data_IF_736642156735
#
_entry.id   IF_736642156735
#
_cell.length_a   1.000
_cell.length_b   1.000
_cell.length_c   1.000
_cell.angle_alpha   90.00
_cell.angle_beta   90.00
_cell.angle_gamma   90.00
#
_symmetry.space_group_name_H-M   'P 1'
#
loop_
_entity.id
_entity.type
_entity.pdbx_description
1 polymer ?
#
# COMPACT_ATOMS: atom_id res chain seq x y z
N UNK A 1 -12.79 28.13 -4.24
CA UNK A 1 -13.27 29.51 -4.71
C UNK A 1 -11.93 29.98 -4.85
N UNK A 2 -10.86 29.40 -4.89
CA UNK A 2 -9.39 30.25 -5.15
C UNK A 2 -9.25 29.74 -6.59
N UNK A 3 -9.77 29.21 -7.75
CA UNK A 3 -9.91 28.46 -8.93
C UNK A 3 -10.22 30.05 -9.46
N UNK A 4 -11.01 31.26 -9.02
CA UNK A 4 -11.33 32.22 -9.90
C UNK A 4 -10.77 33.59 -10.09
N UNK A 5 -9.53 33.50 -9.75
CA UNK A 5 -8.84 34.66 -9.83
C UNK A 5 -6.86 34.22 -10.03
N UNK A 6 -7.57 33.71 -11.56
CA UNK A 6 -5.87 33.62 -12.04
C UNK A 6 -5.17 35.02 -12.75
N UNK A 7 -4.19 35.78 -12.12
CA UNK A 7 -4.15 36.60 -12.82
C UNK A 7 -3.54 36.53 -14.33
N UNK A 8 -3.97 37.66 -15.10
CA UNK A 8 -3.31 37.79 -16.60
C UNK A 8 -2.01 37.83 -16.38
N UNK A 9 -1.24 36.49 -16.51
CA UNK A 9 0.26 36.92 -17.10
C UNK A 9 0.72 37.69 -18.42
N UNK A 10 1.36 38.49 -18.10
CA UNK A 10 2.08 39.14 -19.51
C UNK A 10 3.52 38.33 -19.77
N UNK A 11 4.19 37.50 -19.01
CA UNK A 11 5.71 37.06 -18.76
C UNK A 11 5.62 35.73 -18.54
N UNK A 12 6.61 34.49 -19.09
CA UNK A 12 6.55 33.50 -18.87
C UNK A 12 7.21 33.20 -17.35
N UNK A 13 8.46 34.15 -17.12
CA UNK A 13 9.42 34.62 -16.32
C UNK A 13 7.93 34.24 -14.86
N UNK A 14 7.12 35.46 -14.87
CA UNK A 14 6.61 35.82 -13.39
C UNK A 14 5.60 34.59 -13.25
N UNK A 15 5.05 34.08 -14.49
CA UNK A 15 4.24 32.48 -14.03
C UNK A 15 5.12 31.63 -13.51
N UNK A 16 6.20 31.52 -13.64
CA UNK A 16 7.22 30.20 -13.23
C UNK A 16 7.35 30.57 -11.86
N UNK A 17 7.79 31.89 -11.45
CA UNK A 17 8.59 32.54 -9.95
C UNK A 17 6.68 32.52 -9.28
N UNK A 18 5.40 32.89 -9.74
CA UNK A 18 4.53 32.35 -9.03
C UNK A 18 4.26 30.83 -8.61
N UNK A 19 3.98 29.97 -9.56
CA UNK A 19 3.88 28.61 -9.69
C UNK A 19 5.28 27.97 -8.64
N UNK A 20 6.62 28.48 -8.60
CA UNK A 20 7.56 28.29 -7.73
C UNK A 20 6.89 28.86 -5.92
N UNK A 21 6.57 29.63 -5.98
CA UNK A 21 6.52 30.47 -5.18
C UNK A 21 5.07 29.78 -4.08
N UNK A 22 3.96 29.72 -5.00
CA UNK A 22 2.83 28.82 -4.86
C UNK A 22 3.00 27.59 -4.05
N UNK A 23 3.90 26.99 -4.96
CA UNK A 23 4.62 25.23 -4.77
C UNK A 23 4.57 25.10 -3.15
N UNK A 24 5.80 26.44 -2.87
CA UNK A 24 6.43 26.57 -1.62
C UNK A 24 5.84 26.85 -0.78
N UNK A 25 4.72 27.53 -0.99
CA UNK A 25 3.39 27.70 0.10
C UNK A 25 2.36 26.69 0.72
N UNK A 26 1.96 26.04 -0.68
CA UNK A 26 1.47 24.44 -0.77
C UNK A 26 2.56 23.54 0.61
N UNK A 27 4.15 23.87 -0.20
CA UNK A 27 4.81 22.68 1.09
C UNK A 27 4.69 22.98 2.40
N UNK A 28 4.35 24.36 2.42
CA UNK A 28 5.02 25.35 4.29
C UNK A 28 3.90 24.63 5.10
N UNK A 29 2.51 24.39 4.70
CA UNK A 29 1.22 24.30 4.97
C UNK A 29 1.08 22.46 5.09
N UNK A 30 2.14 21.63 4.57
CA UNK A 30 1.79 20.36 4.06
C UNK A 30 2.13 19.37 5.43
N UNK A 31 1.36 18.73 6.32
CA UNK A 31 1.63 17.74 7.40
C UNK A 31 2.54 17.01 6.74
N UNK A 32 3.32 16.20 8.24
CA UNK A 32 3.69 14.66 8.03
C UNK A 32 3.90 13.84 6.83
N UNK A 33 2.44 13.77 7.03
CA UNK A 33 1.81 12.34 6.12
C UNK A 33 1.37 13.08 4.82
N UNK A 34 0.61 14.32 4.69
CA UNK A 34 0.97 15.18 2.96
C UNK A 34 2.60 15.03 2.67
N UNK A 35 3.63 15.17 3.38
CA UNK A 35 4.57 15.04 2.86
C UNK A 35 5.08 13.28 2.40
N UNK A 36 4.75 12.69 2.83
CA UNK A 36 5.10 11.06 2.93
C UNK A 36 4.08 10.99 1.62
N UNK A 37 2.90 11.55 1.25
CA UNK A 37 2.10 11.35 0.13
C UNK A 37 2.47 11.74 -0.99
N UNK A 38 3.29 13.35 -1.05
CA UNK A 38 3.84 13.55 -1.96
C UNK A 38 5.11 13.14 -2.76
N UNK A 39 5.87 12.91 -1.52
CA UNK A 39 7.37 11.71 -1.91
C UNK A 39 7.04 10.98 -2.66
N UNK A 40 6.35 9.78 -2.28
CA UNK A 40 6.00 8.64 -3.04
C UNK A 40 5.23 8.86 -4.07
N UNK A 41 4.82 10.01 -4.82
CA UNK A 41 4.68 9.98 -5.99
C UNK A 41 6.12 9.75 -7.17
N UNK A 42 7.11 10.05 -6.23
CA UNK A 42 8.25 10.32 -7.22
C UNK A 42 9.87 9.18 -6.66
N UNK A 43 9.13 8.40 -5.21
CA UNK A 43 10.34 7.86 -4.85
C UNK A 43 9.62 6.63 -4.27
N UNK A 44 10.50 5.32 -4.93
CA UNK A 44 10.29 3.70 -4.44
C UNK A 44 9.63 3.45 -3.34
N UNK A 45 10.35 4.41 -2.00
CA UNK A 45 9.94 4.03 -1.12
C UNK A 45 10.72 4.92 -0.11
N UNK A 46 10.04 5.06 1.40
CA UNK A 46 10.48 5.91 2.44
C UNK A 46 10.78 5.51 3.62
N UNK A 47 11.23 5.65 4.66
CA UNK A 47 11.59 5.46 5.75
C UNK A 47 11.02 6.75 6.76
N UNK A 48 10.26 6.29 7.66
CA UNK A 48 9.90 7.38 8.77
C UNK A 48 10.28 6.78 9.83
N UNK A 49 11.47 7.50 10.33
CA UNK A 49 12.08 7.27 11.64
C UNK A 49 11.95 8.05 12.63
N UNK A 50 11.67 7.10 13.86
CA UNK A 50 11.06 7.84 14.88
C UNK A 50 11.56 8.15 16.65
N UNK A 51 12.65 8.80 17.14
CA UNK A 51 13.25 7.93 18.14
C UNK A 51 12.29 8.89 19.45
N UNK A 52 12.13 7.85 20.82
CA UNK A 52 11.74 8.42 21.81
C UNK A 52 12.60 8.05 23.28
N UNK A 53 12.36 8.76 24.19
CA UNK A 53 13.12 8.49 24.97
C UNK A 53 12.19 8.78 26.53
N UNK A 54 11.89 7.72 27.08
CA UNK A 54 11.37 7.42 28.15
C UNK A 54 10.82 5.97 28.30
N UNK A 55 10.12 5.82 29.23
CA UNK A 55 9.29 3.97 29.95
C UNK A 55 8.29 3.97 28.87
N UNK A 56 7.93 2.99 28.43
CA UNK A 56 6.77 2.78 27.75
C UNK A 56 5.73 3.41 27.91
N UNK A 57 5.03 3.86 29.04
CA UNK A 57 4.03 4.39 29.47
C UNK A 57 3.68 5.64 29.00
N UNK A 58 5.05 6.42 29.27
CA UNK A 58 5.56 7.67 29.01
C UNK A 58 6.84 7.98 28.45
N UNK A 59 6.34 8.16 26.70
CA UNK A 59 7.55 8.81 26.32
C UNK A 59 7.35 9.82 25.90
N UNK A 60 8.63 10.77 25.57
CA UNK A 60 8.43 12.15 25.41
C UNK A 60 9.80 12.56 24.42
N UNK A 61 10.53 13.65 24.06
CA UNK A 61 11.17 14.00 23.15
C UNK A 61 11.49 13.26 21.78
N UNK A 62 10.01 13.11 21.19
CA UNK A 62 9.98 12.61 19.64
C UNK A 62 11.01 13.26 18.78
N UNK A 63 12.21 12.68 17.99
CA UNK A 63 13.04 13.16 17.14
C UNK A 63 12.22 12.52 15.86
N UNK A 64 12.18 12.87 14.88
CA UNK A 64 11.66 12.13 13.64
C UNK A 64 11.67 12.89 12.10
N UNK A 65 11.98 12.19 11.28
CA UNK A 65 13.11 11.91 10.38
C UNK A 65 12.08 11.16 8.88
N UNK A 66 12.00 11.90 8.07
CA UNK A 66 12.09 11.03 6.52
C UNK A 66 12.75 11.21 5.59
N UNK A 67 13.35 9.71 5.78
CA UNK A 67 14.34 9.36 4.70
C UNK A 67 14.00 8.55 3.55
N UNK A 68 14.50 8.37 2.79
CA UNK A 68 14.48 7.95 1.05
C UNK A 68 15.52 6.91 1.40
N UNK A 69 15.43 5.81 0.47
CA UNK A 69 15.76 4.14 1.10
C UNK A 69 17.01 4.59 0.82
N UNK A 70 17.80 5.07 0.15
CA UNK A 70 19.67 5.24 0.22
C UNK A 70 20.22 6.17 1.30
N UNK A 71 19.24 6.94 2.07
CA UNK A 71 19.78 7.24 3.26
C UNK A 71 18.81 7.21 4.85
N UNK A 72 18.32 6.26 4.49
CA UNK A 72 17.57 5.05 5.80
C UNK A 72 18.86 5.05 6.59
N UNK A 73 18.46 4.95 8.33
CA UNK A 73 19.69 4.49 8.87
C UNK A 73 19.29 2.99 8.78
N UNK A 74 20.73 2.36 9.57
CA UNK A 74 20.40 0.84 9.74
C UNK A 74 18.42 0.55 10.15
N UNK A 75 18.42 0.57 11.22
CA UNK A 75 16.40 0.40 11.48
C UNK A 75 15.61 0.55 10.37
N UNK A 76 16.36 1.78 9.56
CA UNK A 76 14.98 2.28 8.29
C UNK A 76 15.19 1.38 7.18
N UNK A 77 16.49 0.82 6.98
CA UNK A 77 16.98 0.05 5.86
C UNK A 77 16.70 -1.44 6.50
N UNK A 78 16.02 -1.56 7.71
CA UNK A 78 15.87 -2.97 8.25
C UNK A 78 14.32 -2.85 7.46
N UNK A 79 13.68 -2.12 8.47
CA UNK A 79 12.21 -1.46 8.08
C UNK A 79 11.81 -1.62 6.40
N UNK A 80 12.24 -1.21 5.64
CA UNK A 80 12.53 -0.98 3.96
C UNK A 80 12.77 -2.28 3.48
N UNK A 81 13.42 -3.36 3.90
CA UNK A 81 13.52 -4.53 3.63
C UNK A 81 12.93 -5.51 3.86
N UNK A 82 12.45 -5.31 5.54
CA UNK A 82 11.61 -6.41 5.74
C UNK A 82 9.77 -5.78 5.23
N UNK A 83 9.49 -4.70 4.60
CA UNK A 83 8.51 -4.06 4.45
C UNK A 83 7.36 -4.16 5.36
N UNK A 84 7.88 -4.18 6.66
CA UNK A 84 6.80 -3.36 7.41
C UNK A 84 7.47 -2.91 8.76
N UNK A 85 7.22 -2.05 9.61
CA UNK A 85 7.80 -1.47 11.09
C UNK A 85 8.54 -2.63 11.48
N UNK A 86 9.50 -1.60 12.34
CA UNK A 86 10.30 -2.61 12.86
C UNK A 86 10.71 -1.54 14.26
N UNK A 87 10.82 -1.94 15.47
CA UNK A 87 11.03 -1.78 16.77
C UNK A 87 12.66 -1.43 17.27
N UNK A 88 13.14 -1.24 17.92
CA UNK A 88 14.50 -1.21 18.55
C UNK A 88 14.17 -0.70 19.82
N UNK A 89 14.78 -1.38 21.27
CA UNK A 89 15.15 -0.66 22.58
C UNK A 89 16.50 -0.44 22.73
N UNK A 90 16.83 0.47 23.83
CA UNK A 90 18.53 0.66 23.71
C UNK A 90 17.72 1.64 25.38
N UNK A 91 18.31 0.74 26.20
CA UNK A 91 17.43 1.51 27.88
C UNK A 91 16.64 2.00 27.71
N UNK A 92 16.54 3.42 27.37
CA UNK A 92 15.52 4.61 28.21
C UNK A 92 14.75 5.08 26.46
N UNK A 93 15.90 4.62 25.21
CA UNK A 93 15.48 4.87 24.09
C UNK A 93 14.36 3.83 23.24
N UNK A 94 13.70 4.41 22.30
CA UNK A 94 12.84 3.83 21.72
C UNK A 94 13.34 4.52 19.98
N UNK A 95 13.51 3.38 19.61
CA UNK A 95 13.64 3.94 17.88
C UNK A 95 12.84 2.53 17.07
N UNK A 96 11.64 4.00 16.52
CA UNK A 96 10.64 3.06 15.40
C UNK A 96 10.84 3.21 14.25
N UNK A 97 10.79 2.80 13.23
CA UNK A 97 11.09 2.79 11.21
C UNK A 97 9.89 2.30 11.14
N UNK A 98 9.27 2.80 10.30
CA UNK A 98 8.03 2.76 9.50
C UNK A 98 8.43 2.64 7.87
N UNK A 99 7.76 1.62 6.79
CA UNK A 99 8.62 1.62 6.17
C UNK A 99 7.28 2.16 5.15
N UNK A 100 7.27 3.07 3.94
CA UNK A 100 5.59 3.83 3.27
C UNK A 100 6.54 3.31 1.57
N UNK A 101 5.28 2.55 1.48
CA UNK A 101 5.64 1.90 -0.50
C UNK A 101 4.64 3.05 -1.36
N UNK A 102 4.58 3.22 -2.69
CA UNK A 102 3.72 3.52 -3.37
C UNK A 102 2.16 2.93 -3.31
N UNK A 103 1.36 3.18 -3.78
CA UNK A 103 0.09 2.10 -4.05
C UNK A 103 0.39 1.03 -4.68
N UNK A 104 0.12 0.14 -4.64
CA UNK A 104 0.68 -1.13 -5.63
C UNK A 104 -0.60 -0.77 -6.56
N UNK A 105 0.10 -1.04 -8.06
CA UNK A 105 -1.06 -1.40 -9.19
C UNK A 105 -1.20 -2.68 -9.77
N UNK A 106 -2.82 -3.27 -10.10
CA UNK A 106 -2.87 -4.27 -10.31
C UNK A 106 -3.33 -3.98 -11.82
N UNK A 107 -2.56 -4.36 -13.09
CA UNK A 107 -2.54 -3.84 -14.14
C UNK A 107 -3.60 -5.03 -15.06
N UNK A 108 -4.84 -5.04 -15.79
CA UNK A 108 -5.18 -6.12 -16.24
C UNK A 108 -5.39 -5.62 -17.56
N UNK A 109 -4.19 -6.87 -18.40
CA UNK A 109 -4.64 -6.80 -19.88
C UNK A 109 -5.89 -7.09 -20.63
N UNK A 110 -6.99 -6.95 -21.08
CA UNK A 110 -8.03 -7.36 -21.27
C UNK A 110 -9.41 -6.93 -20.89
N UNK A 111 -10.09 -6.35 -21.24
CA UNK A 111 -11.54 -5.77 -20.42
C UNK A 111 -12.56 -7.21 -20.58
N UNK A 112 -12.75 -7.91 -20.54
CA UNK A 112 -13.49 -8.91 -20.56
C UNK A 112 -14.85 -9.24 -19.59
N UNK A 113 -15.26 -10.00 -19.51
CA UNK A 113 -15.90 -10.60 -18.04
C UNK A 113 -15.51 -10.75 -16.87
N UNK A 114 -14.29 -11.41 -17.05
CA UNK A 114 -13.35 -11.83 -16.09
C UNK A 114 -12.71 -10.51 -15.42
N UNK A 115 -12.42 -10.27 -16.01
CA UNK A 115 -11.55 -8.48 -16.18
C UNK A 115 -12.55 -7.59 -15.15
N UNK A 116 -13.97 -7.40 -14.94
CA UNK A 116 -14.76 -6.64 -14.29
C UNK A 116 -14.41 -6.47 -12.68
N UNK A 117 -15.00 -8.06 -12.80
CA UNK A 117 -14.88 -8.41 -11.15
C UNK A 117 -13.14 -8.44 -10.23
N UNK A 118 -12.46 -8.46 -11.56
CA UNK A 118 -11.06 -8.73 -11.17
C UNK A 118 -10.82 -7.07 -10.50
N UNK A 119 -11.11 -6.09 -11.27
CA UNK A 119 -10.73 -4.79 -11.00
C UNK A 119 -11.53 -4.36 -9.72
N UNK A 120 -13.12 -4.55 -9.96
CA UNK A 120 -13.90 -4.22 -8.61
C UNK A 120 -12.83 -4.98 -6.96
N UNK A 121 -12.93 -6.41 -7.22
CA UNK A 121 -12.50 -6.75 -6.20
C UNK A 121 -10.83 -6.33 -6.41
N UNK A 122 -10.13 -5.90 -6.99
CA UNK A 122 -8.61 -5.34 -6.91
C UNK A 122 -9.07 -3.76 -6.06
N UNK A 123 -9.66 -3.16 -6.40
CA UNK A 123 -9.65 -1.86 -5.99
C UNK A 123 -9.84 -1.80 -4.56
N UNK A 124 -11.35 -2.57 -4.01
CA UNK A 124 -11.70 -3.14 -2.52
C UNK A 124 -10.16 -3.38 -2.09
N UNK A 125 -9.67 -4.40 -1.98
CA UNK A 125 -8.42 -5.11 -1.28
C UNK A 125 -6.92 -3.58 -1.68
N UNK A 126 -7.58 -2.82 -2.06
CA UNK A 126 -6.34 -1.41 -2.50
C UNK A 126 -5.80 -1.07 -3.51
N UNK A 127 -5.63 -2.01 -4.50
CA UNK A 127 -5.00 -1.59 -5.68
C UNK A 127 -5.49 -0.24 -6.64
N UNK A 128 -4.42 0.30 -6.65
CA UNK A 128 -4.08 1.33 -8.02
C UNK A 128 -4.74 0.54 -9.45
N UNK A 129 -5.90 0.14 -9.77
CA UNK A 129 -6.29 -0.62 -11.41
C UNK A 129 -6.27 0.31 -12.02
N UNK A 130 -5.53 -0.60 -13.56
CA UNK A 130 -5.47 -0.13 -14.85
C UNK A 130 -6.29 -1.02 -15.87
N UNK A 131 -6.80 -0.80 -16.02
CA UNK A 131 -7.52 -1.57 -17.31
C UNK A 131 -6.69 -1.08 -18.89
N UNK A 132 -6.67 -1.98 -19.67
CA UNK A 132 -6.37 -2.16 -20.84
C UNK A 132 -6.79 -3.18 -21.96
N UNK A 133 -7.86 -2.13 -23.02
CA UNK A 133 -7.99 -3.52 -23.81
C UNK A 133 -8.36 -2.91 -25.47
N UNK A 134 -7.95 -3.41 -26.99
CA UNK A 134 -7.84 -2.61 -27.79
C UNK A 134 -9.23 -2.35 -28.47
N UNK A 135 -10.18 -2.59 -28.08
CA UNK A 135 -11.63 -2.45 -28.09
C UNK A 135 -12.20 -1.35 -27.01
N UNK A 136 -12.65 -0.24 -27.66
CA UNK A 136 -13.51 1.28 -27.36
C UNK A 136 -14.49 0.10 -25.70
N UNK A 137 -15.17 -0.84 -26.69
CA UNK A 137 -16.53 -1.28 -26.12
C UNK A 137 -16.02 -2.27 -24.69
N UNK A 138 -14.72 -2.93 -24.42
CA UNK A 138 -14.44 -3.10 -23.49
C UNK A 138 -13.29 -2.16 -22.65
N UNK A 139 -12.54 -1.50 -22.96
CA UNK A 139 -11.86 -0.25 -22.14
C UNK A 139 -12.77 0.61 -22.08
N UNK A 140 -13.46 1.62 -21.44
CA UNK A 140 -14.05 2.56 -21.39
C UNK A 140 -14.09 3.01 -19.37
N UNK A 141 -14.35 4.08 -19.19
CA UNK A 141 -14.55 4.25 -17.78
C UNK A 141 -15.82 3.87 -17.13
N UNK A 142 -17.34 4.04 -18.25
CA UNK A 142 -18.22 3.73 -18.22
C UNK A 142 -18.61 1.87 -17.84
N UNK A 143 -17.55 1.06 -18.02
CA UNK A 143 -17.49 -0.04 -17.53
C UNK A 143 -16.61 -0.08 -16.36
N UNK A 144 -15.90 0.27 -16.11
CA UNK A 144 -14.50 0.34 -15.05
C UNK A 144 -14.36 1.65 -13.96
N UNK A 145 -15.73 1.92 -13.39
CA UNK A 145 -15.60 3.17 -12.80
C UNK A 145 -14.77 3.16 -11.82
N UNK A 146 -14.42 1.99 -11.22
CA UNK A 146 -13.40 1.88 -9.91
C UNK A 146 -11.74 2.16 -10.52
N UNK A 147 -11.74 1.79 -11.68
CA UNK A 147 -10.26 1.80 -12.19
C UNK A 147 -9.55 3.42 -11.69
N UNK A 148 -8.53 3.70 -11.44
CA UNK A 148 -7.64 4.77 -11.64
C UNK A 148 -7.20 5.05 -12.92
N UNK A 149 -6.75 3.96 -14.17
CA UNK A 149 -6.92 4.36 -15.68
C UNK A 149 -7.83 3.23 -16.50
N UNK A 150 -8.08 3.80 -17.56
CA UNK A 150 -8.99 3.18 -18.67
C UNK A 150 -8.12 3.32 -19.79
N UNK A 151 -7.13 2.61 -20.39
CA UNK A 151 -6.71 2.21 -21.71
C UNK A 151 -7.38 1.52 -22.77
N UNK A 152 -7.63 2.46 -23.69
CA UNK A 152 -8.14 1.60 -25.18
C UNK A 152 -7.16 1.45 -26.04
N UNK A 153 -5.93 1.04 -26.49
CA UNK A 153 -4.82 0.90 -26.90
C UNK A 153 -4.40 -0.61 -27.23
N UNK A 154 -3.40 -0.82 -28.11
CA UNK A 154 -2.80 -1.79 -28.13
C UNK A 154 -2.16 -2.56 -27.39
N UNK A 155 -1.85 -3.32 -26.74
CA UNK A 155 -1.90 -3.95 -25.83
C UNK A 155 0.17 -3.78 -25.65
N UNK A 156 1.08 -4.21 -26.53
CA UNK A 156 2.40 -3.67 -26.42
C UNK A 156 2.33 -1.95 -26.67
N UNK A 157 1.59 -1.17 -26.99
CA UNK A 157 2.18 0.07 -26.90
C UNK A 157 1.94 0.75 -25.55
N UNK A 158 0.72 -0.02 -25.04
CA UNK A 158 0.04 0.25 -23.72
C UNK A 158 0.90 -0.24 -22.41
N UNK A 159 2.22 -1.37 -22.98
CA UNK A 159 2.81 -2.13 -21.68
C UNK A 159 4.16 -0.91 -21.69
N UNK A 160 4.21 -0.75 -22.74
CA UNK A 160 5.60 -0.07 -23.11
C UNK A 160 5.36 1.40 -22.39
N UNK A 161 4.46 2.22 -22.38
CA UNK A 161 3.84 3.77 -21.50
C UNK A 161 3.74 3.40 -20.44
N UNK A 162 2.81 2.27 -20.19
CA UNK A 162 2.73 1.88 -18.59
C UNK A 162 3.90 1.71 -17.73
N UNK A 163 5.32 1.25 -18.20
CA UNK A 163 6.47 1.53 -17.75
C UNK A 163 6.66 0.40 -16.52
N UNK A 164 6.29 -0.58 -16.76
CA UNK A 164 6.44 -1.94 -15.88
C UNK A 164 6.93 -1.86 -14.44
N UNK A 165 6.95 -1.98 -13.01
CA UNK A 165 7.97 -1.75 -12.52
C UNK A 165 7.64 -3.54 -11.45
N UNK A 166 8.65 -3.38 -10.79
CA UNK A 166 8.67 -5.04 -9.53
C UNK A 166 7.83 -4.94 -8.70
N UNK A 167 6.93 -4.02 -8.49
CA UNK A 167 5.51 -3.93 -7.57
C UNK A 167 4.40 -3.90 -7.99
N UNK A 168 4.63 -3.76 -9.16
CA UNK A 168 3.25 -4.29 -10.02
C UNK A 168 2.72 -5.57 -10.19
N UNK A 169 1.25 -5.65 -10.14
CA UNK A 169 0.73 -7.68 -10.02
C UNK A 169 0.11 -7.34 -11.55
N UNK A 170 0.00 -8.06 -12.44
CA UNK A 170 -0.39 -8.70 -13.58
C UNK A 170 -1.35 -9.48 -14.07
N UNK A 171 -2.17 -9.22 -14.52
CA UNK A 171 -3.63 -10.22 -14.73
C UNK A 171 -3.36 -10.13 -16.51
N UNK A 172 -3.08 -10.96 -17.10
CA UNK A 172 -3.48 -11.56 -18.74
C UNK A 172 -4.80 -12.35 -18.74
N UNK A 173 -5.54 -11.60 -19.14
CA UNK A 173 -7.20 -11.99 -19.58
C UNK A 173 -7.56 -11.64 -20.86
N UNK A 174 -7.04 -11.97 -21.54
CA UNK A 174 -7.22 -11.56 -23.06
C UNK A 174 -8.20 -12.33 -23.76
N UNK A 175 -8.68 -12.02 -24.82
CA UNK A 175 -9.69 -12.57 -25.58
C UNK A 175 -9.23 -14.03 -26.24
N UNK A 176 -7.41 -14.00 -26.56
CA UNK A 176 -6.86 -15.14 -27.45
C UNK A 176 -5.59 -14.88 -27.02
N UNK A 177 -5.03 -16.39 -27.51
CA UNK A 177 -3.73 -16.71 -27.28
C UNK A 177 -2.48 -16.23 -27.74
N UNK A 178 -3.32 -15.72 -29.19
CA UNK A 178 -1.58 -14.67 -29.70
C UNK A 178 -1.05 -13.43 -29.18
N UNK A 179 -2.53 -12.76 -28.56
CA UNK A 179 -2.64 -11.74 -27.61
C UNK A 179 -1.85 -11.82 -25.82
N UNK A 180 -2.20 -13.02 -25.52
CA UNK A 180 -1.35 -13.56 -24.21
C UNK A 180 0.29 -13.38 -24.40
N UNK A 181 0.31 -13.88 -25.77
CA UNK A 181 1.96 -13.94 -26.68
C UNK A 181 2.27 -13.04 -26.66
N UNK A 182 1.74 -11.85 -27.02
CA UNK A 182 2.76 -10.54 -26.93
C UNK A 182 2.38 -10.31 -26.35
N UNK A 183 1.97 -10.11 -25.34
CA UNK A 183 1.71 -9.48 -23.67
C UNK A 183 3.01 -10.06 -23.19
N UNK A 184 3.00 -11.21 -22.76
CA UNK A 184 4.14 -11.99 -22.18
C UNK A 184 5.53 -11.48 -22.91
N UNK A 185 5.81 -11.38 -24.11
CA UNK A 185 7.21 -11.18 -25.09
C UNK A 185 7.47 -9.59 -24.76
N UNK A 186 6.32 -8.45 -24.90
CA UNK A 186 6.67 -7.42 -24.04
C UNK A 186 6.81 -7.41 -22.79
N UNK A 187 6.08 -8.31 -21.43
CA UNK A 187 6.62 -7.75 -20.08
C UNK A 187 7.80 -8.18 -20.42
N UNK A 188 8.39 -9.36 -20.70
CA UNK A 188 9.79 -10.15 -20.31
C UNK A 188 10.46 -9.38 -20.65
N UNK A 189 10.66 -8.56 -21.64
CA UNK A 189 11.59 -7.72 -21.91
C UNK A 189 12.08 -6.53 -21.13
N UNK A 190 11.13 -6.10 -20.28
CA UNK A 190 11.16 -5.13 -19.07
C UNK A 190 11.58 -5.54 -17.66
N UNK A 191 11.53 -5.24 -16.57
CA UNK A 191 11.00 -6.09 -15.44
C UNK A 191 10.47 -6.78 -14.92
N UNK A 192 10.87 -7.45 -14.16
CA UNK A 192 9.88 -8.95 -13.88
C UNK A 192 8.99 -7.81 -12.78
N UNK A 193 7.59 -8.09 -12.98
CA UNK A 193 6.83 -7.85 -11.63
C UNK A 193 6.56 -8.87 -10.33
N UNK A 194 5.91 -8.30 -9.44
CA UNK A 194 5.52 -8.92 -8.14
C UNK A 194 4.84 -10.36 -8.41
N UNK A 195 3.52 -10.17 -9.51
CA UNK A 195 3.25 -11.14 -9.97
C UNK A 195 2.77 -10.75 -11.32
N UNK A 196 2.43 -12.02 -12.30
CA UNK A 196 2.62 -12.31 -13.49
C UNK A 196 1.58 -13.61 -13.57
N UNK A 197 -0.04 -13.23 -13.93
CA UNK A 197 -0.88 -14.66 -14.30
C UNK A 197 -1.38 -14.37 -15.64
N UNK A 198 -1.84 -15.53 -16.07
CA UNK A 198 -1.96 -15.37 -17.85
C UNK A 198 -3.73 -16.77 -17.47
N UNK A 199 -4.95 -16.17 -18.28
CA UNK A 199 -5.54 -17.24 -18.02
C UNK A 199 -5.42 -18.17 -19.24
N UNK A 200 -6.18 -19.40 -18.99
CA UNK A 200 -6.29 -20.32 -20.14
C UNK A 200 -6.26 -21.51 -19.74
N UNK A 201 -6.51 -22.81 -20.60
CA UNK A 201 -6.32 -24.12 -19.75
C UNK A 201 -4.49 -24.53 -19.87
N UNK A 202 -4.68 -25.48 -19.63
CA UNK A 202 -3.30 -25.70 -19.33
C UNK A 202 -2.75 -26.14 -20.54
N UNK A 203 -3.32 -26.68 -21.43
CA UNK A 203 -2.73 -27.07 -22.97
C UNK A 203 -2.50 -25.54 -23.59
N UNK A 204 -3.63 -24.87 -23.65
CA UNK A 204 -3.07 -23.37 -23.87
C UNK A 204 -1.69 -22.69 -23.47
N UNK A 205 -1.69 -23.07 -21.90
CA UNK A 205 -0.64 -22.20 -21.55
C UNK A 205 0.52 -22.98 -21.84
N UNK A 206 0.83 -24.41 -21.70
CA UNK A 206 1.76 -25.55 -22.26
C UNK A 206 2.11 -25.10 -23.77
N UNK A 207 1.92 -24.78 -24.42
CA UNK A 207 2.27 -23.89 -25.94
C UNK A 207 2.75 -22.90 -25.82
N UNK A 208 1.81 -21.99 -25.11
CA UNK A 208 2.53 -20.17 -25.17
C UNK A 208 4.11 -20.71 -24.83
N UNK A 209 4.37 -21.05 -23.51
CA UNK A 209 4.97 -21.28 -22.24
C UNK A 209 6.74 -21.56 -23.24
N UNK A 210 6.40 -22.98 -24.15
CA UNK A 210 7.10 -23.69 -24.99
C UNK A 210 7.34 -22.95 -26.29
N UNK A 211 6.36 -22.22 -26.62
CA UNK A 211 6.87 -20.52 -27.98
C UNK A 211 8.13 -19.68 -27.48
N UNK A 212 7.79 -19.46 -26.24
CA UNK A 212 8.23 -18.08 -25.66
C UNK A 212 9.99 -18.70 -25.03
N UNK A 213 10.02 -20.16 -24.68
CA UNK A 213 11.27 -20.90 -24.04
C UNK A 213 12.15 -20.91 -26.07
N UNK A 214 11.95 -21.23 -26.35
CA UNK A 214 11.71 -21.77 -28.14
C UNK A 214 12.67 -20.17 -28.62
N UNK A 215 12.10 -19.21 -28.06
CA UNK A 215 12.21 -17.70 -28.73
C UNK A 215 13.49 -17.19 -27.61
N UNK A 216 13.50 -17.77 -26.43
CA UNK A 216 15.09 -17.72 -25.71
C UNK A 216 14.54 -17.04 -24.50
N UNK A 217 13.17 -16.98 -24.21
CA UNK A 217 13.11 -16.42 -22.59
C UNK A 217 13.63 -17.42 -21.67
N UNK A 218 13.67 -16.50 -20.50
CA UNK A 218 14.31 -17.15 -19.40
C UNK A 218 13.44 -17.96 -18.66
N UNK A 219 14.04 -19.48 -18.53
CA UNK A 219 13.23 -20.25 -17.90
C UNK A 219 12.87 -19.95 -16.98
N UNK A 220 13.61 -19.41 -16.06
CA UNK A 220 13.10 -19.10 -14.55
C UNK A 220 12.03 -18.30 -14.32
N UNK A 221 12.05 -17.57 -15.49
CA UNK A 221 10.90 -16.44 -15.41
C UNK A 221 9.66 -16.98 -15.61
N UNK A 222 9.72 -17.74 -16.67
CA UNK A 222 8.57 -18.63 -17.30
C UNK A 222 7.97 -20.19 -15.71
N UNK A 223 8.96 -20.53 -15.53
CA UNK A 223 8.59 -21.14 -13.84
C UNK A 223 7.61 -20.46 -12.89
N UNK A 224 7.72 -18.83 -12.80
CA UNK A 224 7.00 -17.98 -12.04
C UNK A 224 5.75 -17.66 -12.64
N UNK A 225 5.22 -18.17 -13.83
CA UNK A 225 4.21 -17.39 -14.59
C UNK A 225 2.98 -18.45 -13.78
N UNK A 226 2.28 -17.65 -13.12
CA UNK A 226 0.97 -18.02 -12.58
C UNK A 226 0.17 -18.75 -13.67
N UNK A 227 0.09 -19.73 -14.30
CA UNK A 227 -1.16 -20.13 -15.49
C UNK A 227 -1.11 -21.52 -15.17
N UNK A 228 -2.35 -22.19 -15.08
CA UNK A 228 -3.60 -21.05 -14.81
C UNK A 228 -3.64 -20.17 -13.99
N UNK A 229 -4.09 -18.86 -14.08
CA UNK A 229 -4.34 -17.93 -13.41
C UNK A 229 -5.35 -18.49 -11.98
N UNK A 230 -5.09 -18.35 -10.80
CA UNK A 230 -5.78 -18.10 -9.77
C UNK A 230 -5.34 -19.22 -9.04
N UNK A 231 -6.13 -18.98 -7.94
CA UNK A 231 -5.99 -21.07 -7.45
C UNK A 231 -6.66 -21.69 -7.48
N UNK A 232 -6.73 -23.12 -7.43
CA UNK A 232 -7.39 -24.38 -7.70
C UNK A 232 -8.56 -24.14 -6.53
N UNK A 233 -9.73 -23.59 -6.81
CA UNK A 233 -10.82 -23.19 -5.87
C UNK A 233 -12.23 -24.48 -6.56
N UNK A 234 -12.05 -24.24 -7.94
CA UNK A 234 -13.19 -24.63 -8.82
C UNK A 234 -14.34 -23.65 -8.90
N UNK A 235 -13.55 -22.68 -9.35
CA UNK A 235 -14.65 -21.33 -9.55
C UNK A 235 -15.14 -21.50 -11.24
N UNK A 236 -16.26 -21.53 -11.58
CA UNK A 236 -16.64 -21.41 -12.88
C UNK A 236 -17.38 -19.83 -13.37
N UNK A 237 -17.92 -19.39 -12.87
CA UNK A 237 -18.42 -17.38 -13.03
C UNK A 237 -17.11 -16.96 -13.11
N UNK A 238 -17.25 -15.81 -13.79
CA UNK A 238 -16.43 -14.41 -13.87
C UNK A 238 -16.17 -14.20 -12.65
N UNK A 239 -16.68 -14.22 -11.63
CA UNK A 239 -16.86 -13.73 -10.21
C UNK A 239 -16.02 -15.00 -9.75
N UNK A 240 -16.38 -15.80 -9.18
CA UNK A 240 -16.03 -16.95 -8.59
C UNK A 240 -14.23 -17.04 -9.15
N UNK A 241 -14.07 -16.84 -10.81
CA UNK A 241 -12.86 -16.88 -11.09
C UNK A 241 -11.71 -15.76 -10.90
N UNK A 242 -11.91 -14.36 -10.42
CA UNK A 242 -11.84 -13.40 -10.13
C UNK A 242 -11.89 -13.63 -8.53
N UNK A 243 -12.52 -14.18 -7.55
CA UNK A 243 -11.87 -14.56 -6.24
C UNK A 243 -10.49 -15.22 -6.24
N UNK A 244 -10.70 -16.66 -7.20
CA UNK A 244 -10.07 -17.25 -7.37
C UNK A 244 -7.87 -16.15 -7.63
N UNK A 245 -8.35 -15.42 -8.59
CA UNK A 245 -7.05 -14.88 -9.18
C UNK A 245 -6.96 -13.85 -7.64
N UNK A 246 -7.74 -13.11 -7.04
CA UNK A 246 -7.38 -12.29 -5.98
C UNK A 246 -6.37 -12.72 -4.76
N UNK A 247 -6.90 -14.38 -4.54
CA UNK A 247 -6.78 -14.82 -3.29
C UNK A 247 -5.08 -15.66 -3.80
N UNK A 248 -4.95 -15.67 -5.08
CA UNK A 248 -3.52 -16.17 -5.38
C UNK A 248 -2.26 -14.34 -5.19
N UNK A 249 -3.29 -13.77 -5.82
CA UNK A 249 -2.35 -12.48 -5.99
C UNK A 249 -1.95 -11.77 -4.22
N UNK A 250 -3.31 -12.09 -3.06
CA UNK A 250 -2.94 -11.60 -1.95
C UNK A 250 -2.15 -12.75 -0.81
N UNK A 251 -2.28 -14.21 -1.76
CA UNK A 251 -1.04 -15.12 -1.44
C UNK A 251 0.18 -14.69 -1.38
N UNK A 252 0.42 -14.45 -2.91
CA UNK A 252 2.34 -13.82 -3.32
C UNK A 252 2.17 -12.62 -2.30
N UNK A 253 1.48 -11.41 -2.24
CA UNK A 253 1.57 -10.56 -1.58
C UNK A 253 2.06 -10.56 -0.17
N UNK A 254 0.98 -11.94 0.58
CA UNK A 254 1.21 -11.57 2.00
C UNK A 254 1.84 -13.19 2.54
N UNK A 255 2.28 -14.30 1.75
CA UNK A 255 3.15 -15.25 2.30
C UNK A 255 4.47 -15.67 1.38
N UNK A 256 4.50 -14.88 -0.02
CA UNK A 256 5.85 -15.58 -0.59
C UNK A 256 7.03 -14.52 0.50
N UNK A 257 7.18 -14.79 1.30
CA UNK A 257 8.78 -14.01 2.53
C UNK A 257 10.47 -14.38 1.67
N UNK A 258 10.32 -15.22 0.69
CA UNK A 258 11.51 -14.93 0.27
C UNK A 258 11.62 -14.46 -1.20
N UNK A 259 10.33 -13.58 -1.72
CA UNK A 259 10.21 -12.94 -2.73
C UNK A 259 10.70 -11.40 -2.95
N UNK A 260 12.29 -11.16 -3.14
CA UNK A 260 12.06 -9.73 -2.95
C UNK A 260 11.72 -8.70 -3.80
N UNK A 261 10.92 -8.93 -4.81
CA UNK A 261 9.83 -8.03 -5.24
C UNK A 261 8.91 -8.13 -4.62
N UNK A 262 8.11 -8.33 -4.02
CA UNK A 262 7.32 -7.94 -2.63
C UNK A 262 7.70 -7.52 -1.70
N UNK A 263 7.40 -6.19 -1.83
CA UNK A 263 8.14 -4.91 -0.85
C UNK A 263 7.72 -4.49 -0.07
N UNK A 264 6.21 -4.47 0.11
CA UNK A 264 5.06 -3.66 0.83
C UNK A 264 4.76 -4.82 1.67
N UNK A 265 5.06 -5.61 2.76
CA UNK A 265 4.15 -6.18 3.54
C UNK A 265 3.53 -5.69 5.04
N UNK A 266 3.31 -3.98 4.93
CA UNK A 266 3.22 -3.55 6.09
C UNK A 266 1.24 -3.94 5.69
N UNK A 267 0.50 -3.53 7.18
CA UNK A 267 -0.78 -3.63 7.08
C UNK A 267 -1.48 -2.30 6.86
N UNK A 268 -0.49 -1.19 6.24
CA UNK A 268 -1.04 0.59 6.16
C UNK A 268 -2.53 0.16 5.32
N UNK A 269 -3.25 0.55 5.93
CA UNK A 269 -4.61 1.64 5.03
C UNK A 269 -4.33 3.16 4.56
N UNK A 270 -4.48 2.86 3.09
CA UNK A 270 -4.04 4.05 2.29
C UNK A 270 -5.50 5.45 2.83
N UNK A 271 -6.61 4.75 2.94
CA UNK A 271 -7.90 5.65 3.24
C UNK A 271 -7.13 6.57 4.69
N UNK A 272 -6.47 5.97 5.61
CA UNK A 272 -5.85 6.42 6.77
C UNK A 272 -5.24 7.47 6.66
N UNK A 273 -4.27 6.78 5.82
CA UNK A 273 -2.49 7.92 5.26
C UNK A 273 -3.19 8.85 4.62
N UNK A 274 -4.26 9.08 3.76
CA UNK A 274 -4.89 10.21 3.06
C UNK A 274 -5.68 10.88 4.23
N UNK A 275 -6.70 10.42 5.03
CA UNK A 275 -6.87 11.18 5.92
C UNK A 275 -6.43 11.68 7.10
N UNK A 276 -5.30 11.81 7.48
CA UNK A 276 -4.26 11.86 8.18
C UNK A 276 -3.57 13.59 7.32
N UNK A 277 -3.23 12.97 5.98
CA UNK A 277 -2.84 14.23 5.42
C UNK A 277 -4.10 15.12 4.95
N UNK A 278 -5.01 15.05 4.52
CA UNK A 278 -6.57 16.05 4.71
C UNK A 278 -6.90 16.58 5.92
N UNK A 279 -6.54 16.24 7.03
CA UNK A 279 -6.97 16.52 7.79
C UNK A 279 -6.12 16.86 9.27
N UNK A 280 -5.03 18.38 8.99
CA UNK A 280 -4.26 18.29 10.00
C UNK A 280 -5.01 19.21 10.72
N UNK A 281 -6.04 20.03 10.99
CA UNK A 281 -6.24 20.90 12.13
C UNK A 281 -6.81 19.73 13.03
N UNK A 282 -7.43 18.69 12.84
CA UNK A 282 -8.12 18.23 13.85
C UNK A 282 -7.47 17.54 15.00
N UNK A 283 -7.20 17.79 16.39
CA UNK A 283 -6.75 17.11 17.23
C UNK A 283 -7.22 15.58 17.70
N UNK A 284 -6.27 15.10 17.44
CA UNK A 284 -6.78 13.19 17.41
C UNK A 284 -5.29 12.49 17.83
N UNK A 285 -5.22 11.40 17.86
CA UNK A 285 -4.30 10.34 18.54
C UNK A 285 -3.97 9.43 17.39
N UNK A 286 -2.98 9.22 17.05
CA UNK A 286 -2.42 8.38 15.92
C UNK A 286 -2.18 6.68 16.98
N UNK A 287 -3.02 6.16 15.98
CA UNK A 287 -2.35 4.50 16.72
C UNK A 287 -2.17 3.62 15.60
N UNK A 288 -0.46 2.92 16.45
CA UNK A 288 -0.01 2.37 15.32
C UNK A 288 0.33 0.93 15.42
N UNK A 289 0.65 0.14 15.10
CA UNK A 289 0.61 -1.66 15.25
C UNK A 289 2.41 -1.75 14.53
N UNK A 290 2.98 -1.18 16.01
CA UNK A 290 4.51 -1.28 15.50
C UNK A 290 4.87 -3.04 15.33
N UNK A 291 4.44 -3.91 16.27
CA UNK A 291 4.95 -5.20 16.39
C UNK A 291 3.86 -6.12 16.29
N UNK A 292 3.73 -7.07 15.60
CA UNK A 292 2.34 -8.31 15.88
C UNK A 292 2.90 -9.98 16.14
N UNK A 293 2.51 -10.45 16.78
CA UNK A 293 2.88 -11.72 17.16
C UNK A 293 1.80 -12.70 16.88
N UNK A 294 1.51 -14.04 16.34
CA UNK A 294 0.49 -15.36 16.52
C UNK A 294 -0.21 -14.79 15.47
N UNK A 295 -1.81 -14.76 16.18
CA UNK A 295 -2.83 -14.62 15.60
C UNK A 295 -3.18 -13.30 15.49
N UNK A 296 -2.78 -12.43 15.49
CA UNK A 296 -3.31 -11.21 15.68
C UNK A 296 -3.66 -10.50 14.54
N UNK A 297 -5.40 -10.24 14.82
CA UNK A 297 -6.40 -9.56 14.08
C UNK A 297 -5.68 -8.67 12.81
N UNK A 298 -4.88 -7.71 13.42
CA UNK A 298 -4.12 -6.88 12.02
C UNK A 298 -2.49 -6.87 12.19
N UNK A 299 -2.02 -6.78 11.09
CA UNK A 299 -0.70 -6.84 11.20
C UNK A 299 0.08 -5.63 11.05
N UNK A 300 1.56 -5.77 11.37
CA UNK A 300 2.42 -4.56 11.66
C UNK A 300 2.39 -3.39 10.82
N UNK A 301 1.97 -2.23 11.01
CA UNK A 301 1.77 -1.11 10.23
C UNK A 301 0.38 -0.75 9.96
N UNK A 302 -0.56 -1.18 10.25
CA UNK A 302 -1.91 -0.93 10.84
C UNK A 302 -2.11 0.81 11.39
N UNK A 303 -3.40 1.38 10.81
CA UNK A 303 -3.02 2.29 11.53
C UNK A 303 -4.62 2.50 12.09
N UNK A 304 -5.09 3.23 13.44
CA UNK A 304 -6.26 3.92 13.79
C UNK A 304 -6.23 5.29 13.97
N UNK A 305 -7.33 5.70 13.99
CA UNK A 305 -7.18 7.44 14.28
C UNK A 305 -8.18 7.63 15.28
N UNK A 306 -7.56 8.36 16.14
CA UNK A 306 -8.98 8.34 17.42
C UNK A 306 -9.46 9.71 17.28
N UNK A 307 -10.67 10.18 17.81
CA UNK A 307 -10.96 11.81 17.68
C UNK A 307 -11.24 11.97 19.00
N UNK A 308 -11.44 13.24 19.24
CA UNK A 308 -11.41 13.36 20.84
C UNK A 308 -13.05 13.78 20.74
N UNK A 309 -14.13 13.47 20.08
CA UNK A 309 -14.96 13.56 19.42
C UNK A 309 -15.45 11.81 19.99
N UNK A 310 -14.41 10.80 19.72
CA UNK A 310 -15.03 9.61 19.99
C UNK A 310 -15.30 8.96 18.94
N UNK A 311 -15.38 9.49 17.19
CA UNK A 311 -15.06 8.82 16.14
C UNK A 311 -13.70 7.87 16.20
N UNK A 312 -13.44 7.17 15.47
CA UNK A 312 -12.41 6.47 14.85
C UNK A 312 -12.41 6.22 13.47
N UNK A 313 -11.33 6.31 12.54
CA UNK A 313 -11.11 5.03 11.50
C UNK A 313 -10.33 4.52 11.17
N UNK A 314 -10.00 3.78 10.51
CA UNK A 314 -9.56 2.75 10.57
C UNK A 314 -9.40 1.19 11.61
N UNK A 315 -8.45 0.81 11.84
CA UNK A 315 -8.71 -0.30 13.02
C UNK A 315 -7.24 -1.07 13.03
N UNK A 316 -7.31 -1.17 13.97
CA UNK A 316 -5.77 -2.15 14.59
C UNK A 316 -6.39 -3.68 15.38
N UNK A 317 -7.50 -4.12 14.78
CA UNK A 317 -8.15 -5.45 14.77
C UNK A 317 -9.64 -5.82 15.37
N UNK A 318 -10.09 -4.20 16.09
CA UNK A 318 -11.62 -4.43 16.29
C UNK A 318 -11.52 -4.92 17.68
N UNK A 319 -12.58 -5.13 18.26
CA UNK A 319 -13.09 -5.46 20.03
C UNK A 319 -12.07 -5.28 20.52
N UNK A 320 -11.83 -6.00 21.53
CA UNK A 320 -10.37 -6.12 22.35
C UNK A 320 -9.47 -4.88 22.54
N UNK A 321 -8.89 -5.71 20.89
CA UNK A 321 -7.57 -4.96 20.61
C UNK A 321 -7.94 -3.48 20.91
N UNK A 322 -8.64 -2.92 20.25
CA UNK A 322 -9.11 -1.45 20.11
C UNK A 322 -9.57 -0.65 21.77
N UNK A 323 -10.45 -1.87 22.33
CA UNK A 323 -10.65 -1.07 23.75
C UNK A 323 -10.10 -0.87 24.37
N UNK A 324 -8.67 -1.87 24.55
CA UNK A 324 -7.55 -1.73 25.36
C UNK A 324 -6.54 -0.48 25.21
N UNK A 325 -6.96 -0.11 23.70
CA UNK A 325 -5.87 1.11 23.78
C UNK A 325 -6.65 2.90 23.17
N UNK A 326 -8.19 2.54 23.20
CA UNK A 326 -9.39 3.52 23.18
C UNK A 326 -8.78 4.88 24.73
N UNK A 327 -8.93 4.15 25.47
CA UNK A 327 -9.08 4.60 26.44
C UNK A 327 -7.55 5.73 26.69
N UNK A 328 -6.55 5.00 26.46
CA UNK A 328 -5.38 5.46 26.13
C UNK A 328 -4.99 6.93 24.72
N UNK A 329 -5.75 6.47 23.74
CA UNK A 329 -5.81 7.22 23.13
C UNK A 329 -6.25 8.50 23.31
N UNK A 330 -7.66 8.76 24.00
CA UNK A 330 -8.10 9.31 24.38
C UNK A 330 -7.43 10.16 24.85
N UNK A 331 -7.04 10.16 26.18
CA UNK A 331 -6.06 10.65 27.30
C UNK A 331 -4.87 11.19 26.70
N UNK A 332 -4.35 10.99 25.49
CA UNK A 332 -2.92 11.28 24.93
C UNK A 332 -3.49 12.06 24.05
N UNK A 333 -4.91 12.68 23.61
CA UNK A 333 -5.11 13.82 22.82
C UNK A 333 -4.38 15.20 22.99
N UNK A 334 -3.91 15.74 23.09
CA UNK A 334 -3.45 17.43 23.23
C UNK A 334 -2.22 17.24 24.13
N UNK A 335 -1.56 16.43 24.72
CA UNK A 335 -1.09 16.09 25.54
C UNK A 335 0.80 16.40 25.24
N UNK A 336 0.87 16.26 23.77
CA UNK A 336 2.16 16.01 23.94
C UNK A 336 3.14 15.06 23.77
N UNK A 337 2.17 13.49 24.17
CA UNK A 337 2.88 12.32 24.70
C UNK A 337 2.53 11.78 23.49
N UNK A 338 3.29 10.25 23.96
CA UNK A 338 3.47 9.20 23.12
C UNK A 338 3.27 7.85 24.48
N UNK A 339 2.58 6.96 23.69
CA UNK A 339 2.51 5.87 24.48
C UNK A 339 3.09 4.47 23.87
N UNK A 340 3.74 3.75 24.27
CA UNK A 340 3.58 2.19 23.65
C UNK A 340 2.36 1.19 24.77
N UNK A 341 1.48 0.33 23.90
CA UNK A 341 0.96 -0.21 24.88
C UNK A 341 0.78 -1.73 24.17
N UNK A 342 1.03 -2.19 25.44
CA UNK A 342 1.22 -4.12 25.03
C UNK A 342 -0.44 -4.56 24.87
N UNK A 343 -0.64 -5.32 24.07
CA UNK A 343 -1.92 -5.86 24.11
C UNK A 343 -1.87 -7.23 23.34
N UNK A 344 -1.83 -7.66 24.92
CA UNK A 344 -1.80 -9.49 25.11
C UNK A 344 -3.22 -10.20 25.10
N UNK A 345 -3.64 -10.93 24.17
CA UNK A 345 -4.68 -11.70 23.58
C UNK A 345 -4.73 -12.72 23.92
N UNK A 346 -3.91 -13.13 24.52
CA UNK A 346 -3.67 -14.83 25.32
C UNK A 346 -4.17 -14.89 25.91
N UNK A 347 -4.35 -14.29 26.93
CA UNK A 347 -4.53 -14.70 28.77
C UNK A 347 -5.93 -15.01 28.83
N UNK A 348 -6.21 -15.43 30.42
CA UNK A 348 -8.01 -15.84 30.66
C UNK A 348 -8.61 -14.30 31.07
N UNK A 349 -7.89 -13.48 30.60
CA UNK A 349 -9.18 -12.47 30.37
C UNK A 349 -9.48 -12.00 29.27
N UNK A 350 -8.88 -12.78 28.38
CA UNK A 350 -9.34 -12.90 26.68
C UNK A 350 -10.66 -14.15 26.81
N UNK A 351 -10.20 -15.05 27.69
CA UNK A 351 -11.32 -16.08 27.68
C UNK A 351 -12.90 -15.46 28.36
N UNK A 352 -12.53 -14.86 29.02
CA UNK A 352 -13.78 -14.31 30.16
C UNK A 352 -14.85 -13.03 29.15
N UNK A 353 -14.04 -12.72 28.36
CA UNK A 353 -14.64 -11.99 27.04
C UNK A 353 -15.09 -12.90 26.07
N UNK A 354 -14.92 -13.89 26.18
CA UNK A 354 -15.69 -14.93 24.43
C UNK A 354 -14.65 -14.96 24.02
N UNK A 355 -13.33 -14.15 23.84
CA UNK A 355 -12.42 -14.15 22.20
C UNK A 355 -11.29 -15.20 22.70
N UNK A 356 -10.89 -15.86 21.32
CA UNK A 356 -9.94 -16.53 21.20
C UNK A 356 -9.29 -16.40 20.25
N UNK A 357 -8.83 -15.23 20.45
CA UNK A 357 -7.93 -14.10 19.77
C UNK A 357 -6.23 -14.62 20.56
N UNK A 358 -5.22 -15.37 19.91
CA UNK A 358 -3.97 -15.69 20.61
C UNK A 358 -2.68 -15.13 20.35
N UNK A 359 -2.94 -14.16 20.05
CA UNK A 359 -1.72 -13.37 19.14
C UNK A 359 -1.12 -11.71 20.19
N UNK A 360 -0.21 -11.26 20.13
CA UNK A 360 0.12 -10.16 20.81
C UNK A 360 0.54 -8.99 19.85
N UNK A 361 0.10 -8.19 20.72
CA UNK A 361 0.73 -6.65 19.25
C UNK A 361 0.98 -5.65 20.47
N UNK A 362 2.52 -5.07 20.13
CA UNK A 362 3.15 -3.65 20.34
C UNK A 362 2.50 -2.61 19.51
N UNK A 363 1.71 -1.66 20.30
CA UNK A 363 1.17 -0.42 19.76
C UNK A 363 1.48 1.34 20.20
N UNK A 364 1.92 1.83 18.85
CA UNK A 364 2.32 2.92 19.78
C UNK A 364 1.17 3.68 19.28
N UNK A 365 1.01 4.82 20.25
CA UNK A 365 -0.51 6.00 20.19
C UNK A 365 0.68 7.22 20.32
N UNK A 366 0.07 8.40 19.62
CA UNK A 366 0.81 9.30 19.53
C UNK A 366 -0.05 10.50 18.96
N UNK A 367 0.03 11.69 20.10
CA UNK A 367 -0.56 12.78 20.34
C UNK A 367 -0.26 13.25 18.94
N UNK A 368 -0.97 13.35 18.24
CA UNK A 368 -1.09 14.18 16.42
C UNK A 368 -2.32 15.82 16.72
N UNK A 369 -1.28 16.19 17.39
CA UNK A 369 -1.40 17.98 17.54
C UNK A 369 -1.29 18.84 16.59
N UNK A 370 -2.36 19.92 16.18
CA UNK A 370 -1.57 20.72 14.95
C UNK A 370 -0.74 21.64 15.22
N UNK A 371 -0.46 21.46 16.44
CA UNK A 371 0.93 22.83 16.65
C UNK A 371 2.19 22.18 16.56
N UNK A 372 2.54 21.20 15.74
CA UNK A 372 3.98 20.66 15.51
C UNK A 372 4.97 21.41 14.51
N UNK A 373 5.67 21.80 14.29
CA UNK A 373 6.64 22.23 13.15
C UNK A 373 6.59 20.72 12.79
N UNK A 374 7.02 20.77 11.38
CA UNK A 374 7.45 19.58 11.05
C UNK A 374 9.10 19.64 11.30
N UNK A 375 9.11 18.44 11.97
CA UNK A 375 10.17 17.72 12.01
C UNK A 375 11.30 18.51 11.94
N UNK A 376 12.44 19.00 12.65
CA UNK A 376 13.99 19.62 12.82
C UNK A 376 14.44 19.17 11.45
N UNK A 377 15.16 20.23 10.24
CA UNK A 377 16.00 20.13 9.30
C UNK A 377 17.21 19.36 9.60
#
# INVERSE_FOLDING_TARGET
EAMRQQPRWRNCEMRNRWLMQYKREEVRDMNLYGEILKKLEGTPCLALERSFVGEEGNLADMRCELKEGAEASEIGKEALTQGQPVCGRAGSSWNVAEPFFPKERLIILGGGHVALPVAEFGARVGFLVTVVDDRLSFANPGRFPMAEKVICDDFGHAIKELKIQESDYICIVTRGHRHDADCLRMIGKGKEPAYLGMIGSRRRVGIVKQELLEEGYDPERMSRLKSPIGLKIGGVTPEEIAISILAEIIQVKRMDREDKRVKNRSDLDFDVLKRLAEEPDESKAVVTVIESKGSSPRGAGAKMIVYRDGRILGSIGGGCSEAAVLGEARSLIGSGRYKVVHVDLTGEAAEDEGMVCGGIMDVLVEDFATDREPCDR
#
